data_IF_568738832830
#
_entry.id   IF_568738832830
#
_cell.length_a   1.000
_cell.length_b   1.000
_cell.length_c   1.000
_cell.angle_alpha   90.00
_cell.angle_beta   90.00
_cell.angle_gamma   90.00
#
_symmetry.space_group_name_H-M   'P 1'
#
loop_
_entity.id
_entity.type
_entity.pdbx_description
1 polymer ?
#
# COMPACT_ATOMS: atom_id res chain seq x y z
N UNK A 1 63.26 -16.92 -13.13
CA UNK A 1 62.01 -17.54 -12.74
C UNK A 1 60.91 -16.77 -11.43
N UNK A 2 60.34 -15.44 -11.49
CA UNK A 2 59.83 -14.77 -10.51
C UNK A 2 58.24 -14.95 -10.52
N UNK A 3 57.90 -15.69 -9.86
CA UNK A 3 56.10 -15.81 -10.14
C UNK A 3 55.72 -15.02 -8.84
N UNK A 4 54.71 -14.38 -9.11
CA UNK A 4 53.64 -13.33 -8.81
C UNK A 4 52.66 -13.75 -7.77
N UNK A 5 52.72 -13.02 -6.80
CA UNK A 5 51.94 -13.12 -5.53
C UNK A 5 50.50 -11.85 -5.55
N UNK A 6 49.99 -12.40 -5.90
CA UNK A 6 48.41 -11.22 -6.33
C UNK A 6 48.25 -10.81 -5.32
N UNK A 7 47.77 -9.81 -4.47
CA UNK A 7 46.99 -9.59 -3.18
C UNK A 7 45.63 -8.92 -4.33
N UNK A 8 44.81 -9.68 -3.93
CA UNK A 8 43.26 -9.26 -3.82
C UNK A 8 42.51 -9.51 -2.26
N UNK A 9 42.64 -7.84 -2.24
CA UNK A 9 41.65 -8.08 -0.92
C UNK A 9 40.59 -8.12 -0.92
N UNK A 10 40.13 -8.95 -0.02
CA UNK A 10 38.68 -9.16 0.31
C UNK A 10 37.70 -8.43 -0.01
N UNK A 11 36.14 -7.94 -0.59
CA UNK A 11 35.57 -7.08 -0.57
C UNK A 11 35.10 -7.21 0.78
N UNK A 12 34.63 -5.63 1.31
CA UNK A 12 33.84 -5.50 2.59
C UNK A 12 32.32 -5.66 2.45
N UNK A 13 31.67 -5.75 3.06
CA UNK A 13 30.22 -6.06 2.77
C UNK A 13 29.92 -5.37 3.67
N UNK A 14 29.17 -4.04 3.62
CA UNK A 14 28.81 -3.13 4.87
C UNK A 14 26.98 -3.58 4.95
N UNK A 15 26.50 -4.45 6.04
CA UNK A 15 25.49 -4.49 6.14
C UNK A 15 24.70 -3.10 7.17
N UNK A 16 23.15 -2.91 6.55
CA UNK A 16 22.66 -1.55 7.11
C UNK A 16 21.23 -1.71 7.88
N UNK A 17 21.09 -1.64 8.92
CA UNK A 17 20.15 -2.00 9.39
C UNK A 17 19.74 -3.21 10.44
N UNK A 18 20.57 -4.27 10.82
CA UNK A 18 20.75 -5.36 11.85
C UNK A 18 21.49 -4.87 13.26
N UNK A 19 20.49 -4.85 13.95
CA UNK A 19 21.22 -4.84 15.91
C UNK A 19 21.99 -6.13 15.85
N UNK A 20 23.92 -5.05 15.97
CA UNK A 20 24.56 -5.94 16.53
C UNK A 20 24.50 -6.29 17.48
N UNK A 21 25.05 -7.37 18.48
CA UNK A 21 25.34 -7.41 19.80
C UNK A 21 26.92 -6.86 20.09
N UNK A 22 26.55 -6.46 21.38
CA UNK A 22 27.71 -5.14 21.51
C UNK A 22 29.24 -6.13 21.50
N UNK A 23 30.38 -5.70 21.11
CA UNK A 23 31.54 -6.58 21.27
C UNK A 23 31.83 -6.83 22.83
N UNK A 24 32.31 -7.70 23.27
CA UNK A 24 32.64 -8.12 24.50
C UNK A 24 33.88 -7.27 25.06
N UNK A 25 33.88 -6.23 25.60
CA UNK A 25 34.94 -5.58 25.84
C UNK A 25 34.40 -4.05 26.34
N UNK A 26 35.40 -3.40 27.42
CA UNK A 26 35.05 -2.12 28.06
C UNK A 26 35.36 -0.73 27.65
N UNK A 27 35.78 -0.88 26.28
CA UNK A 27 36.31 0.13 25.58
C UNK A 27 35.67 0.41 24.35
N UNK A 28 34.46 0.09 23.84
CA UNK A 28 33.21 0.37 22.73
C UNK A 28 32.68 1.43 23.54
N UNK A 29 33.08 2.60 22.28
CA UNK A 29 31.73 3.83 22.30
C UNK A 29 30.68 2.91 21.71
N UNK A 30 29.89 2.92 21.73
CA UNK A 30 28.74 2.60 20.32
C UNK A 30 27.92 3.76 20.30
N UNK A 31 28.23 4.41 18.95
CA UNK A 31 28.38 6.14 18.73
C UNK A 31 26.49 5.42 18.08
N UNK A 32 25.37 5.33 19.21
CA UNK A 32 23.63 5.42 18.91
C UNK A 32 23.83 6.61 18.26
N UNK A 33 23.40 6.76 17.04
CA UNK A 33 23.01 7.77 16.24
C UNK A 33 21.42 7.28 16.99
N UNK A 34 21.26 8.35 18.16
CA UNK A 34 20.09 8.73 18.19
C UNK A 34 19.36 9.25 16.91
N UNK A 35 18.54 8.48 16.14
CA UNK A 35 17.23 9.06 15.27
C UNK A 35 16.39 9.49 16.08
N UNK A 36 16.36 10.50 16.47
CA UNK A 36 15.04 11.20 16.81
C UNK A 36 13.83 10.36 16.26
N UNK A 37 12.74 9.77 17.02
CA UNK A 37 11.59 9.52 16.16
C UNK A 37 11.19 11.02 15.82
N UNK A 38 10.79 10.55 14.39
CA UNK A 38 9.80 11.97 13.49
C UNK A 38 8.99 12.65 14.73
N UNK A 39 8.97 14.04 15.04
CA UNK A 39 8.44 14.38 15.76
C UNK A 39 6.85 14.17 14.97
N UNK A 40 5.67 13.63 16.04
CA UNK A 40 4.22 13.16 15.11
C UNK A 40 3.64 14.79 14.48
N UNK A 41 3.08 14.64 13.43
CA UNK A 41 2.78 15.95 12.63
C UNK A 41 1.20 16.12 13.73
N UNK A 42 1.08 17.68 14.02
CA UNK A 42 0.07 18.46 14.69
C UNK A 42 -0.81 18.00 14.44
N UNK A 43 -2.52 17.45 14.83
CA UNK A 43 -3.32 16.93 14.10
C UNK A 43 -3.78 18.05 13.33
N UNK A 44 -3.51 19.37 13.93
CA UNK A 44 -4.01 20.54 13.56
C UNK A 44 -3.23 21.56 12.52
N UNK A 45 -3.68 21.79 11.56
CA UNK A 45 -2.37 22.88 11.28
C UNK A 45 -1.90 24.12 11.84
N UNK A 46 -0.82 24.50 12.30
CA UNK A 46 0.06 25.22 13.61
C UNK A 46 -0.68 26.67 12.79
N UNK A 47 -0.65 27.07 11.44
CA UNK A 47 -0.71 28.49 10.46
C UNK A 47 -1.83 27.93 10.07
N UNK A 48 -2.73 29.04 9.31
CA UNK A 48 -3.74 29.34 8.34
C UNK A 48 -3.19 30.15 7.42
N UNK A 49 -2.28 30.57 7.67
CA UNK A 49 -2.20 31.76 6.64
C UNK A 49 -0.90 32.29 6.86
N UNK A 50 0.13 33.48 5.53
CA UNK A 50 1.38 33.33 6.07
C UNK A 50 2.19 32.94 4.65
N UNK A 51 1.90 32.34 3.52
CA UNK A 51 2.15 31.97 2.50
C UNK A 51 1.11 32.93 1.28
N UNK A 52 1.94 33.54 0.75
CA UNK A 52 1.35 34.54 -0.19
C UNK A 52 1.46 33.35 -1.62
N UNK A 53 0.54 33.30 -2.17
CA UNK A 53 0.84 32.46 -3.72
C UNK A 53 -0.40 32.90 -4.42
N UNK A 54 0.31 33.46 -5.82
CA UNK A 54 -0.45 34.22 -7.40
C UNK A 54 -1.85 33.20 -7.64
N UNK A 55 -2.66 33.50 -8.26
CA UNK A 55 -3.75 33.15 -8.71
C UNK A 55 -3.76 32.30 -9.42
N UNK A 56 -2.79 31.90 -10.52
CA UNK A 56 -2.46 31.15 -11.39
C UNK A 56 -1.63 29.62 -10.76
N UNK A 57 -0.99 29.76 -9.78
CA UNK A 57 -0.08 28.80 -8.75
C UNK A 57 -0.93 28.27 -8.13
N UNK A 58 -2.13 29.35 -7.70
CA UNK A 58 -3.17 28.70 -6.47
C UNK A 58 -3.86 27.74 -7.78
N UNK A 59 -4.41 28.26 -8.59
CA UNK A 59 -5.23 27.49 -9.56
C UNK A 59 -4.41 25.99 -9.71
N UNK A 60 -3.15 26.08 -9.91
CA UNK A 60 -2.58 25.10 -10.54
C UNK A 60 -1.89 23.89 -9.45
N UNK A 61 -2.05 24.19 -8.50
CA UNK A 61 -2.02 23.73 -7.37
C UNK A 61 -3.35 22.83 -6.77
N UNK A 62 -4.62 23.44 -6.91
CA UNK A 62 -5.74 22.82 -6.96
C UNK A 62 -5.91 22.25 -7.82
N UNK A 63 -5.75 22.53 -9.04
CA UNK A 63 -5.65 21.46 -10.36
C UNK A 63 -4.75 19.93 -9.77
N UNK A 64 -4.18 19.96 -9.53
CA UNK A 64 -3.52 18.95 -8.89
C UNK A 64 -2.03 18.84 -9.69
N UNK A 65 -0.87 20.36 -10.17
CA UNK A 65 -0.51 20.65 -11.23
C UNK A 65 0.72 20.22 -10.25
N UNK A 66 2.02 20.25 -10.72
CA UNK A 66 3.50 20.67 -10.45
C UNK A 66 3.20 22.56 -10.04
N UNK A 67 3.92 22.75 -8.91
CA UNK A 67 3.98 24.03 -8.17
C UNK A 67 4.99 24.50 -8.01
N UNK A 68 5.50 25.33 -7.95
CA UNK A 68 6.33 26.19 -6.92
C UNK A 68 6.23 27.06 -6.07
N UNK A 69 6.20 27.42 -4.89
CA UNK A 69 5.91 27.96 -3.82
C UNK A 69 7.02 28.16 -3.23
N UNK A 70 7.08 30.10 -2.04
CA UNK A 70 8.49 30.42 -2.20
C UNK A 70 7.69 30.89 -0.85
N UNK A 71 8.27 30.87 0.64
CA UNK A 71 7.75 31.34 1.50
C UNK A 71 8.99 31.75 2.24
N UNK A 72 9.07 33.06 2.34
CA UNK A 72 10.03 33.86 3.48
C UNK A 72 9.62 34.25 4.45
N UNK A 73 11.15 34.51 5.94
CA UNK A 73 10.76 34.33 6.62
C UNK A 73 11.21 33.41 7.84
N UNK A 74 11.74 32.03 7.36
CA UNK A 74 12.55 31.47 7.91
C UNK A 74 13.65 31.71 8.38
N UNK A 75 15.00 31.14 8.84
CA UNK A 75 16.20 31.30 9.53
C UNK A 75 16.99 31.24 8.24
N UNK A 76 17.99 32.19 7.83
CA UNK A 76 19.04 31.64 6.80
C UNK A 76 19.62 30.46 6.60
N UNK A 77 19.71 29.69 6.14
CA UNK A 77 19.71 28.15 5.39
C UNK A 77 19.48 27.06 6.86
N UNK A 78 18.17 27.69 7.16
CA UNK A 78 17.24 26.77 7.68
C UNK A 78 17.52 25.04 6.87
N UNK A 79 17.64 24.38 7.79
CA UNK A 79 16.59 22.84 7.55
C UNK A 79 16.60 22.35 7.92
N UNK A 80 15.04 21.42 7.36
CA UNK A 80 14.05 21.02 8.19
C UNK A 80 12.58 21.02 7.94
N UNK A 81 12.32 21.95 7.53
CA UNK A 81 11.26 22.65 7.30
C UNK A 81 10.36 21.48 6.56
N UNK A 82 9.11 21.23 7.30
CA UNK A 82 8.21 20.01 6.72
C UNK A 82 6.98 21.16 6.03
N UNK A 83 6.88 20.73 5.03
CA UNK A 83 6.01 21.01 4.29
C UNK A 83 4.72 19.57 3.92
N UNK A 84 3.67 20.25 4.45
CA UNK A 84 2.72 19.31 5.13
C UNK A 84 1.32 19.81 4.75
N UNK A 85 0.39 18.77 3.71
CA UNK A 85 -0.67 19.13 3.75
C UNK A 85 -1.80 18.80 5.09
N UNK A 86 -2.55 19.28 5.31
CA UNK A 86 -3.66 18.77 6.27
C UNK A 86 -5.12 18.46 5.75
N UNK A 87 -5.33 17.45 5.76
CA UNK A 87 -6.90 17.05 6.41
C UNK A 87 -6.81 16.37 7.01
N UNK A 88 -6.32 15.36 6.77
CA UNK A 88 -5.12 13.64 7.68
C UNK A 88 -4.17 14.22 7.21
N UNK A 89 -3.05 14.75 8.05
CA UNK A 89 -1.48 15.03 7.85
C UNK A 89 -1.07 14.31 7.33
N UNK A 90 -0.36 14.99 5.69
CA UNK A 90 0.44 14.36 4.98
C UNK A 90 1.34 15.23 4.85
N UNK A 91 2.73 14.51 5.06
CA UNK A 91 4.09 15.00 4.56
C UNK A 91 4.64 15.01 3.13
N UNK A 92 4.70 16.10 3.25
CA UNK A 92 5.03 15.68 0.78
C UNK A 92 6.67 16.10 1.11
N UNK A 93 7.40 16.68 1.97
CA UNK A 93 8.85 16.45 2.08
C UNK A 93 9.37 17.38 2.71
N UNK A 94 10.73 18.09 2.98
CA UNK A 94 11.51 18.58 3.66
C UNK A 94 11.99 19.63 2.90
N UNK A 95 12.31 21.10 3.29
CA UNK A 95 13.26 21.56 2.24
C UNK A 95 14.22 22.38 3.30
N UNK A 96 14.68 22.91 2.57
CA UNK A 96 16.42 23.73 3.28
C UNK A 96 15.43 25.24 2.59
N UNK A 97 15.68 26.43 3.61
CA UNK A 97 15.40 27.62 3.34
C UNK A 97 17.04 28.21 2.30
N UNK A 98 17.24 29.40 2.00
CA UNK A 98 17.94 29.79 1.24
C UNK A 98 18.79 30.92 2.22
N UNK A 99 19.75 31.60 1.86
CA UNK A 99 20.88 32.43 2.60
C UNK A 99 19.79 33.51 2.97
N UNK A 100 18.19 33.79 2.32
CA UNK A 100 17.75 35.11 2.41
C UNK A 100 16.44 34.42 3.68
N UNK A 101 16.62 33.67 3.79
CA UNK A 101 15.09 32.96 4.45
C UNK A 101 14.06 32.14 4.07
N UNK A 102 14.11 31.93 2.35
CA UNK A 102 13.19 31.69 1.68
C UNK A 102 13.48 30.20 1.75
N UNK A 103 12.10 29.71 1.92
CA UNK A 103 11.92 28.08 1.68
C UNK A 103 11.32 27.96 0.26
N UNK A 104 11.62 27.12 -0.75
CA UNK A 104 10.91 27.13 -2.22
C UNK A 104 10.66 25.26 -1.88
N UNK A 105 9.54 25.07 -2.31
CA UNK A 105 8.86 23.72 -2.19
C UNK A 105 8.44 24.18 -4.16
N UNK A 106 9.02 22.92 -3.95
CA UNK A 106 8.17 22.51 -5.79
C UNK A 106 7.72 20.90 -5.80
N UNK A 107 6.58 21.08 -6.04
CA UNK A 107 6.20 19.30 -6.41
C UNK A 107 4.31 19.45 -6.29
N UNK A 108 3.63 18.81 -5.88
CA UNK A 108 1.99 18.38 -6.61
C UNK A 108 1.47 17.86 -5.50
N UNK A 109 0.46 18.13 -4.78
CA UNK A 109 -0.61 17.51 -3.82
C UNK A 109 -0.95 15.85 -4.20
N UNK A 110 -0.73 15.30 -3.41
CA UNK A 110 -0.93 13.45 -3.22
C UNK A 110 -2.69 13.62 -3.83
N UNK A 111 -2.37 12.59 -4.81
CA UNK A 111 -3.78 12.08 -5.67
C UNK A 111 -4.85 11.57 -4.42
N UNK A 112 -4.20 11.67 -3.24
CA UNK A 112 -5.25 10.26 -2.37
C UNK A 112 -6.04 11.67 -1.66
N UNK A 113 -5.59 12.93 -1.84
CA UNK A 113 -6.25 14.41 -1.10
C UNK A 113 -7.79 14.09 -1.61
N UNK A 114 -8.82 14.15 -0.25
CA UNK A 114 -10.27 14.07 -0.85
C UNK A 114 -10.60 15.55 -1.42
N UNK A 115 -11.72 15.51 -2.02
CA UNK A 115 -12.63 16.93 -2.34
C UNK A 115 -12.51 17.75 -1.04
N UNK A 116 -12.48 18.66 -1.19
CA UNK A 116 -13.17 20.04 0.19
C UNK A 116 -12.01 20.94 0.17
N UNK A 117 -12.24 21.69 1.72
CA UNK A 117 -10.95 22.41 2.03
C UNK A 117 -10.06 21.84 2.82
N UNK A 118 -8.63 22.10 2.19
CA UNK A 118 -7.25 21.94 3.19
C UNK A 118 -6.56 22.53 3.48
N UNK A 119 -5.08 22.48 4.00
CA UNK A 119 -4.41 23.91 4.83
C UNK A 119 -3.14 23.06 4.24
N UNK A 120 -2.53 23.93 3.42
CA UNK A 120 -0.97 23.91 3.00
C UNK A 120 -0.11 24.35 3.96
N UNK A 121 0.83 23.76 4.91
CA UNK A 121 1.73 24.71 6.05
C UNK A 121 3.22 24.36 5.34
N UNK A 122 4.11 25.21 6.01
CA UNK A 122 5.27 24.92 5.97
C UNK A 122 6.12 25.54 7.63
N UNK A 123 6.91 24.12 8.06
CA UNK A 123 7.24 24.24 9.62
C UNK A 123 8.31 24.42 9.73
N UNK A 124 8.62 25.09 10.61
CA UNK A 124 10.12 25.30 11.11
C UNK A 124 10.32 26.43 11.82
N UNK A 125 11.42 27.28 12.01
CA UNK A 125 11.57 28.02 12.86
C UNK A 125 10.31 28.91 13.22
N UNK A 126 9.35 29.13 12.32
CA UNK A 126 8.17 29.35 12.11
C UNK A 126 7.05 28.72 11.48
N UNK A 127 6.04 28.85 11.40
CA UNK A 127 5.06 27.93 10.77
C UNK A 127 4.45 29.21 10.28
N UNK A 128 4.09 28.80 8.54
CA UNK A 128 2.99 29.60 7.49
C UNK A 128 2.21 28.49 6.81
N UNK A 129 1.29 29.06 6.62
CA UNK A 129 0.18 28.02 5.92
C UNK A 129 -0.49 29.11 4.94
N UNK A 130 -1.62 28.06 4.00
CA UNK A 130 -2.84 28.67 3.12
C UNK A 130 -3.67 27.69 3.31
N UNK A 131 -5.14 28.30 3.09
CA UNK A 131 -6.30 27.58 2.90
C UNK A 131 -6.53 27.68 1.62
N UNK A 132 -6.70 26.42 0.83
CA UNK A 132 -7.63 26.21 -0.80
C UNK A 132 -8.70 25.00 -0.64
N UNK A 133 -9.39 25.61 -1.30
CA UNK A 133 -9.99 24.13 -1.87
C UNK A 133 -10.18 22.97 -2.87
N UNK A 134 -9.82 22.01 -2.94
CA UNK A 134 -9.75 21.07 -3.72
C UNK A 134 -11.09 20.72 -4.68
N UNK A 135 -11.59 21.24 -5.12
CA UNK A 135 -12.52 20.61 -6.39
C UNK A 135 -12.06 19.87 -7.58
N UNK A 136 -12.43 18.57 -7.25
CA UNK A 136 -12.20 17.07 -8.35
C UNK A 136 -12.38 17.43 -9.51
N UNK A 137 -13.46 18.12 -9.80
CA UNK A 137 -14.20 18.20 -11.22
C UNK A 137 -13.32 19.13 -12.09
N UNK A 138 -13.22 20.28 -11.35
CA UNK A 138 -12.26 21.10 -11.85
C UNK A 138 -10.70 20.57 -12.08
N UNK A 139 -10.07 19.94 -11.35
CA UNK A 139 -8.95 19.06 -11.75
C UNK A 139 -9.38 18.53 -13.01
N UNK A 140 -10.03 17.51 -12.94
CA UNK A 140 -9.95 16.59 -14.08
C UNK A 140 -9.80 17.91 -15.69
N UNK A 141 -10.71 18.47 -15.70
CA UNK A 141 -10.92 19.19 -16.44
C UNK A 141 -9.35 20.04 -16.83
N UNK A 142 -8.57 20.35 -16.14
CA UNK A 142 -7.81 21.07 -16.16
C UNK A 142 -6.24 20.50 -16.66
N UNK A 143 -6.30 18.79 -16.29
CA UNK A 143 -5.33 18.02 -16.70
C UNK A 143 -5.71 17.15 -17.27
N UNK A 144 -6.94 17.48 -18.26
CA UNK A 144 -7.37 16.63 -19.14
C UNK A 144 -7.58 15.19 -18.90
N UNK A 145 -7.81 15.26 -17.33
CA UNK A 145 -8.32 13.79 -16.48
C UNK A 145 -9.80 13.43 -16.33
N UNK A 146 -10.08 12.60 -16.40
CA UNK A 146 -11.54 11.98 -16.34
C UNK A 146 -12.60 11.90 -14.70
N UNK A 147 -13.39 12.54 -14.53
CA UNK A 147 -14.18 12.17 -13.43
C UNK A 147 -14.67 11.10 -13.51
N UNK A 148 -14.17 9.91 -12.72
CA UNK A 148 -14.93 8.54 -12.41
C UNK A 148 -16.05 8.64 -10.90
N UNK A 149 -17.05 8.57 -11.11
CA UNK A 149 -18.08 8.33 -10.14
C UNK A 149 -19.06 6.98 -10.06
N UNK A 150 -19.10 6.24 -8.94
CA UNK A 150 -19.83 5.27 -8.91
C UNK A 150 -19.34 4.35 -9.50
N UNK A 151 -17.48 3.90 -9.75
CA UNK A 151 -17.33 2.88 -9.69
C UNK A 151 -16.88 1.96 -8.90
N UNK A 152 -16.75 0.64 -9.48
CA UNK A 152 -17.33 -1.15 -8.54
C UNK A 152 -15.70 -1.21 -8.80
N UNK A 153 -15.60 -1.97 -7.35
CA UNK A 153 -14.35 -3.15 -7.69
C UNK A 153 -14.77 -4.47 -6.25
N UNK A 154 -13.94 -5.24 -6.96
CA UNK A 154 -14.32 -6.79 -6.35
C UNK A 154 -12.67 -7.09 -6.24
N UNK A 155 -12.72 -7.75 -4.95
CA UNK A 155 -11.16 -8.43 -4.74
C UNK A 155 -11.77 -9.28 -3.55
N UNK A 156 -10.95 -10.67 -3.60
CA UNK A 156 -11.28 -11.75 -2.72
C UNK A 156 -10.17 -11.48 -1.47
N UNK A 157 -9.05 -10.80 -1.30
CA UNK A 157 -8.12 -11.09 -1.03
C UNK A 157 -6.74 -11.95 -1.58
N UNK A 158 -7.43 -13.03 -1.08
CA UNK A 158 -6.72 -14.47 -1.22
C UNK A 158 -7.34 -15.43 -0.31
N UNK A 159 -7.25 -16.39 -1.21
CA UNK A 159 -8.86 -17.67 -0.98
C UNK A 159 -8.15 -18.71 0.18
N UNK A 160 -6.83 -18.61 -0.08
CA UNK A 160 -6.21 -19.87 1.02
C UNK A 160 -5.88 -18.93 2.56
N UNK A 161 -6.13 -17.85 2.75
CA UNK A 161 -6.18 -16.68 3.81
C UNK A 161 -7.37 -16.51 4.09
N UNK A 162 -8.37 -16.61 3.36
CA UNK A 162 -9.99 -16.27 3.85
C UNK A 162 -10.24 -18.03 4.81
N UNK A 163 -9.78 -18.96 4.03
CA UNK A 163 -9.76 -20.74 4.47
C UNK A 163 -9.44 -20.56 5.82
N UNK A 164 -8.24 -20.23 5.68
CA UNK A 164 -7.26 -20.30 7.16
C UNK A 164 -7.94 -19.46 7.99
N UNK A 165 -8.75 -18.36 7.93
CA UNK A 165 -9.17 -17.24 9.10
C UNK A 165 -10.25 -18.00 9.52
N UNK A 166 -11.61 -18.89 8.51
CA UNK A 166 -12.43 -19.25 9.55
C UNK A 166 -12.29 -20.75 9.73
N UNK A 167 -11.11 -21.67 9.15
CA UNK A 167 -10.65 -22.64 9.76
C UNK A 167 -9.70 -22.56 10.83
N UNK A 168 -8.44 -22.66 10.45
CA UNK A 168 -7.58 -23.05 11.70
C UNK A 168 -6.72 -21.78 12.76
N UNK A 169 -7.60 -21.11 12.11
CA UNK A 169 -7.07 -19.30 12.64
C UNK A 169 -8.64 -18.92 14.15
N UNK A 170 -9.26 -20.00 13.64
CA UNK A 170 -11.18 -19.32 14.22
C UNK A 170 -11.48 -18.29 14.26
N UNK A 171 -11.22 -17.52 13.11
CA UNK A 171 -11.69 -16.45 13.39
C UNK A 171 -12.23 -15.92 12.21
N UNK A 172 -12.21 -14.68 11.24
CA UNK A 172 -13.13 -14.26 10.62
C UNK A 172 -12.69 -12.39 9.67
N UNK A 173 -13.11 -11.70 9.32
CA UNK A 173 -13.43 -10.76 8.94
C UNK A 173 -14.71 -9.57 9.57
N UNK A 174 -14.42 -8.57 9.74
CA UNK A 174 -15.07 -7.36 10.07
C UNK A 174 -15.06 -5.86 9.20
N UNK A 175 -16.52 -5.88 8.68
CA UNK A 175 -16.22 -4.73 7.26
C UNK A 175 -16.92 -3.27 7.37
N UNK A 176 -16.02 -2.60 7.39
CA UNK A 176 -17.09 -1.21 7.27
C UNK A 176 -17.05 -0.57 5.96
N UNK A 177 -18.08 -0.30 5.62
CA UNK A 177 -18.29 0.55 4.06
C UNK A 177 -18.01 -0.43 3.15
N UNK A 178 -18.37 -2.02 3.26
CA UNK A 178 -17.63 -3.11 2.55
C UNK A 178 -19.16 -3.93 2.37
N UNK A 179 -18.98 -4.61 1.13
CA UNK A 179 -19.63 -6.11 1.01
C UNK A 179 -19.18 -7.31 1.45
N UNK A 180 -19.73 -8.41 1.82
CA UNK A 180 -18.77 -9.33 1.30
C UNK A 180 -20.07 -10.27 0.28
N UNK A 181 -19.94 -10.96 -0.87
CA UNK A 181 -20.20 -11.41 -2.03
C UNK A 181 -19.48 -12.38 -2.26
N UNK A 182 -19.19 -13.76 -2.03
CA UNK A 182 -18.44 -14.80 -2.29
C UNK A 182 -18.20 -14.62 -3.54
N UNK A 183 -16.88 -14.95 -3.95
CA UNK A 183 -15.75 -14.48 -2.92
C UNK A 183 -14.88 -13.64 -2.69
N UNK A 184 -15.81 -12.82 -2.90
CA UNK A 184 -15.28 -11.09 -3.23
C UNK A 184 -15.99 -10.22 -1.42
N UNK A 185 -14.80 -9.20 -1.76
CA UNK A 185 -15.17 -8.28 -0.79
C UNK A 185 -15.35 -6.77 -1.73
N UNK A 186 -16.94 -6.45 -1.91
CA UNK A 186 -17.27 -5.93 -2.96
C UNK A 186 -17.73 -4.60 -2.39
N UNK A 187 -16.94 -3.29 -3.50
CA UNK A 187 -16.93 -2.04 -3.46
C UNK A 187 -18.01 -1.64 -4.43
N UNK A 188 -18.85 -0.29 -4.16
CA UNK A 188 -19.73 0.25 -5.33
C UNK A 188 -19.85 1.68 -5.58
N UNK A 189 -19.16 2.55 -4.58
CA UNK A 189 -19.10 3.67 -4.29
C UNK A 189 -17.81 4.43 -5.34
N UNK A 190 -16.91 3.55 -5.58
CA UNK A 190 -15.87 4.53 -5.49
C UNK A 190 -15.67 5.51 -6.39
N UNK A 191 -15.08 6.65 -6.73
CA UNK A 191 -14.64 7.69 -7.14
C UNK A 191 -13.35 8.16 -7.28
N UNK A 192 -12.93 8.96 -8.29
CA UNK A 192 -11.40 9.10 -8.68
C UNK A 192 -11.02 9.83 -9.90
N UNK A 193 -10.06 10.44 -10.26
CA UNK A 193 -9.57 11.17 -11.37
C UNK A 193 -8.69 10.20 -12.35
N UNK A 194 -8.90 9.68 -13.62
CA UNK A 194 -7.95 9.23 -14.08
C UNK A 194 -7.69 10.01 -15.36
N UNK A 195 -6.65 9.97 -16.13
CA UNK A 195 -6.14 10.17 -16.92
C UNK A 195 -5.08 9.19 -18.05
N UNK A 196 -6.31 8.64 -19.12
CA UNK A 196 -5.83 7.61 -19.52
C UNK A 196 -5.02 7.46 -20.84
N UNK A 197 -4.77 8.72 -21.06
CA UNK A 197 -3.72 8.85 -22.09
C UNK A 197 -2.61 8.92 -21.57
N UNK A 198 -2.06 9.00 -20.39
CA UNK A 198 -0.93 8.99 -19.64
C UNK A 198 -0.79 7.69 -18.96
N UNK A 199 -2.41 6.79 -18.72
CA UNK A 199 -2.43 5.52 -18.15
C UNK A 199 -1.85 6.28 -16.48
N UNK A 200 -2.35 7.27 -16.48
CA UNK A 200 -2.43 7.50 -14.71
C UNK A 200 -3.54 7.87 -13.88
N UNK A 201 -3.95 7.68 -12.54
CA UNK A 201 -4.98 7.97 -11.89
C UNK A 201 -5.10 7.09 -10.68
N UNK A 202 -6.75 7.85 -10.04
CA UNK A 202 -6.61 7.40 -8.47
C UNK A 202 -7.94 6.98 -8.63
N UNK A 203 -8.76 5.98 -8.06
CA UNK A 203 -10.11 5.72 -7.57
C UNK A 203 -10.43 5.38 -6.33
N UNK A 204 -10.96 6.24 -5.26
CA UNK A 204 -10.81 5.75 -3.90
C UNK A 204 -12.38 5.00 -3.92
N UNK A 205 -12.25 3.74 -3.17
CA UNK A 205 -13.53 3.37 -2.48
C UNK A 205 -13.56 3.44 -1.10
N UNK A 206 -12.61 3.50 -0.36
CA UNK A 206 -12.53 3.81 0.78
C UNK A 206 -13.12 2.26 1.75
N UNK A 207 -14.00 2.38 2.62
CA UNK A 207 -13.86 1.16 3.45
C UNK A 207 -12.56 0.45 4.12
N UNK A 208 -13.06 -0.78 4.60
CA UNK A 208 -12.33 -1.92 5.38
C UNK A 208 -12.22 -2.86 5.74
N UNK A 209 -11.61 -3.84 5.81
CA UNK A 209 -11.57 -5.17 6.17
C UNK A 209 -10.38 -5.59 7.47
N UNK A 210 -11.41 -5.46 8.05
CA UNK A 210 -10.62 -5.82 9.83
C UNK A 210 -10.54 -7.56 9.48
N UNK A 211 -9.27 -8.45 9.59
CA UNK A 211 -9.09 -9.66 9.91
C UNK A 211 -8.89 -10.07 10.93
N UNK A 212 -9.68 -11.11 11.89
CA UNK A 212 -8.88 -11.53 12.95
C UNK A 212 -9.03 -13.12 12.91
N UNK A 213 -8.27 -13.27 13.64
CA UNK A 213 -8.08 -14.69 14.35
C UNK A 213 -7.04 -15.31 15.29
N UNK A 214 -6.84 -16.29 15.96
CA UNK A 214 -6.32 -16.77 16.98
C UNK A 214 -6.33 -16.08 18.44
N UNK A 215 -7.91 -16.22 18.79
CA UNK A 215 -7.79 -15.60 19.97
C UNK A 215 -7.72 -13.85 19.75
N UNK A 216 -7.50 -13.34 18.70
CA UNK A 216 -7.09 -11.70 18.81
C UNK A 216 -5.73 -11.23 18.45
N UNK A 217 -4.95 -12.65 17.98
CA UNK A 217 -3.39 -12.71 18.31
C UNK A 217 -3.03 -12.18 16.79
N UNK A 218 -4.44 -12.25 15.70
CA UNK A 218 -4.19 -11.76 13.91
C UNK A 218 -5.20 -11.16 14.44
N UNK A 219 -4.90 -9.59 14.01
CA UNK A 219 -5.63 -8.37 14.09
C UNK A 219 -5.18 -7.50 13.18
N UNK A 220 -5.72 -7.75 11.92
CA UNK A 220 -5.02 -6.56 10.57
C UNK A 220 -6.11 -5.66 9.72
N UNK A 221 -6.37 -4.64 10.12
CA UNK A 221 -7.41 -3.67 9.22
C UNK A 221 -6.60 -3.27 8.29
N UNK A 222 -7.32 -3.84 6.41
CA UNK A 222 -6.94 -2.90 5.41
C UNK A 222 -8.11 -1.75 5.08
N UNK A 223 -7.41 -0.54 5.35
CA UNK A 223 -8.60 0.49 5.30
C UNK A 223 -8.17 1.47 4.10
N UNK A 224 -9.09 2.17 3.56
CA UNK A 224 -9.02 3.30 2.68
C UNK A 224 -8.59 2.62 1.40
N UNK A 225 -9.21 1.92 0.87
CA UNK A 225 -8.92 1.04 -0.43
C UNK A 225 -9.19 1.85 -1.55
N UNK A 226 -7.56 2.03 -2.57
CA UNK A 226 -8.02 2.67 -4.05
C UNK A 226 -7.33 2.19 -4.67
N UNK A 227 -7.64 2.05 -6.01
CA UNK A 227 -7.49 1.60 -7.65
C UNK A 227 -6.46 2.98 -8.30
N UNK A 228 -4.89 2.29 -8.37
CA UNK A 228 -4.14 3.39 -8.98
C UNK A 228 -3.72 2.92 -10.40
N UNK A 229 -3.75 3.65 -11.13
CA UNK A 229 -2.98 3.54 -12.53
C UNK A 229 -1.75 4.24 -12.56
N UNK A 230 -0.73 3.27 -12.92
CA UNK A 230 0.84 3.73 -13.07
C UNK A 230 1.56 3.75 -14.11
N UNK A 231 1.02 4.36 -15.29
CA UNK A 231 1.55 3.60 -16.55
C UNK A 231 1.24 2.35 -16.98
N UNK A 232 1.82 1.41 -16.76
CA UNK A 232 1.74 -0.19 -17.23
C UNK A 232 1.34 -0.77 -16.54
N UNK A 233 1.86 -0.36 -14.98
CA UNK A 233 1.19 -1.13 -13.73
C UNK A 233 0.03 -0.61 -13.05
N UNK A 234 -1.01 -0.94 -12.60
CA UNK A 234 -2.30 -0.97 -11.54
C UNK A 234 -1.46 -0.97 -10.29
N UNK A 235 -2.14 -0.62 -9.22
CA UNK A 235 -1.82 -0.80 -7.93
C UNK A 235 -3.44 -0.79 -6.75
N UNK A 236 -4.07 -2.27 -6.33
CA UNK A 236 -4.30 -1.77 -4.77
C UNK A 236 -3.65 -1.56 -3.52
N UNK A 237 -3.87 0.28 -3.28
CA UNK A 237 -3.27 0.94 -2.26
C UNK A 237 -4.38 0.87 -1.56
N UNK A 238 -4.20 0.55 -0.27
CA UNK A 238 -4.24 0.67 1.19
C UNK A 238 -3.71 1.27 2.21
N UNK A 239 -4.59 1.94 3.25
CA UNK A 239 -3.71 2.27 4.51
C UNK A 239 -3.80 0.32 5.35
N UNK A 240 -2.86 0.20 6.22
CA UNK A 240 -2.55 -1.11 7.09
C UNK A 240 -2.34 -1.01 8.40
N UNK A 241 -3.08 -1.31 8.79
CA UNK A 241 -2.67 -1.10 10.74
C UNK A 241 -3.27 -2.68 11.35
N UNK A 242 -2.76 -2.58 12.50
CA UNK A 242 -2.62 -4.18 13.21
C UNK A 242 -1.11 -4.76 13.59
N UNK A 243 -1.51 -5.73 14.60
CA UNK A 243 -0.37 -6.25 15.24
C UNK A 243 0.13 -7.23 13.66
N UNK A 244 1.33 -7.06 13.76
CA UNK A 244 2.17 -8.72 12.95
C UNK A 244 2.03 -9.47 13.91
N UNK A 245 2.15 -10.99 13.62
CA UNK A 245 2.17 -12.15 14.41
C UNK A 245 3.26 -12.22 15.62
N UNK A 246 3.89 -11.16 15.31
CA UNK A 246 5.27 -11.34 15.89
C UNK A 246 5.04 -10.00 17.45
N UNK A 247 3.46 -9.35 17.29
CA UNK A 247 3.07 -8.69 18.83
C UNK A 247 3.58 -6.91 18.12
N UNK A 248 4.36 -6.99 16.91
CA UNK A 248 4.60 -5.74 16.70
C UNK A 248 3.45 -4.89 16.17
N UNK A 249 3.14 -3.92 16.09
CA UNK A 249 2.23 -2.53 16.19
C UNK A 249 2.98 -2.10 14.38
N UNK A 250 1.88 -2.58 13.60
CA UNK A 250 2.23 -1.98 12.12
C UNK A 250 0.91 -0.78 11.80
N UNK A 251 1.69 0.16 11.09
CA UNK A 251 0.61 0.94 10.80
C UNK A 251 1.26 1.88 9.42
N UNK A 252 1.23 1.57 8.76
CA UNK A 252 1.37 2.58 7.32
C UNK A 252 0.28 2.75 6.65
N UNK A 253 0.48 3.86 6.08
CA UNK A 253 -0.40 4.50 4.59
C UNK A 253 0.06 4.95 3.71
N UNK A 254 -0.69 4.48 2.66
CA UNK A 254 -0.74 4.49 0.81
C UNK A 254 0.11 3.25 0.84
N UNK A 255 0.34 1.82 1.38
CA UNK A 255 0.66 1.05 0.87
C UNK A 255 0.31 0.24 -0.57
N UNK A 256 1.44 0.51 -1.21
CA UNK A 256 0.54 -0.42 -2.83
C UNK A 256 0.98 -1.40 -2.71
N UNK A 257 -0.20 -2.26 -2.31
CA UNK A 257 -0.05 -3.61 -1.60
C UNK A 257 -0.53 -4.73 -2.68
N UNK A 258 -0.70 -4.05 -3.56
CA UNK A 258 -0.44 -5.71 -4.73
C UNK A 258 -0.81 -4.73 -6.04
N UNK A 259 0.09 -5.49 -7.03
CA UNK A 259 0.02 -4.84 -8.29
C UNK A 259 -0.26 -5.98 -9.28
N UNK A 260 -0.70 -5.09 -10.21
CA UNK A 260 -0.67 -6.32 -11.37
C UNK A 260 -1.05 -5.21 -12.67
N UNK A 261 -0.49 -6.04 -13.71
CA UNK A 261 -0.34 -5.66 -14.92
C UNK A 261 -1.63 -4.70 -15.55
N UNK A 262 -1.85 -3.98 -16.03
CA UNK A 262 -2.71 -2.90 -16.68
C UNK A 262 -3.49 -3.63 -18.44
N UNK A 263 -2.81 -4.62 -18.68
CA UNK A 263 -2.99 -4.78 -20.01
C UNK A 263 -3.11 -3.49 -21.19
N UNK A 264 -3.95 -3.38 -22.25
CA UNK A 264 -4.33 -2.25 -22.67
C UNK A 264 -5.83 -1.64 -22.61
N UNK A 265 -5.98 -0.36 -21.89
CA UNK A 265 -7.15 0.28 -21.51
C UNK A 265 -8.39 0.47 -22.36
N UNK A 266 -9.20 -0.64 -22.17
CA UNK A 266 -10.38 0.11 -23.18
C UNK A 266 -11.73 0.43 -22.53
N UNK A 267 -11.92 1.17 -22.84
CA UNK A 267 -13.00 1.69 -22.69
C UNK A 267 -14.70 1.76 -23.56
N UNK A 268 -15.31 0.78 -23.15
CA UNK A 268 -16.76 -0.01 -23.38
C UNK A 268 -17.70 0.74 -22.78
N UNK A 269 -18.82 0.98 -23.67
CA UNK A 269 -19.86 1.78 -23.04
C UNK A 269 -19.94 2.66 -22.17
N UNK A 270 -18.19 3.33 -22.49
CA UNK A 270 -18.42 4.71 -20.68
C UNK A 270 -17.58 3.86 -19.93
N UNK A 271 -17.10 2.61 -19.79
CA UNK A 271 -17.30 1.94 -18.61
C UNK A 271 -15.20 1.29 -19.28
N UNK A 272 -14.08 1.94 -18.28
CA UNK A 272 -13.39 1.13 -18.41
C UNK A 272 -13.08 0.19 -17.41
N UNK A 273 -12.94 -1.15 -18.09
CA UNK A 273 -13.56 -2.76 -16.99
C UNK A 273 -12.17 -3.52 -17.25
N UNK A 274 -11.50 -3.53 -15.97
CA UNK A 274 -10.82 -4.63 -15.97
C UNK A 274 -11.33 -5.96 -14.73
N UNK A 275 -11.12 -6.94 -15.85
CA UNK A 275 -11.79 -8.49 -15.68
C UNK A 275 -10.67 -9.48 -15.34
N UNK A 276 -10.86 -9.74 -13.54
CA UNK A 276 -10.50 -10.63 -13.54
C UNK A 276 -8.64 -10.82 -13.38
N UNK A 277 -8.44 -9.31 -13.32
CA UNK A 277 -6.69 -8.90 -13.57
C UNK A 277 -6.42 -10.03 -12.89
N UNK A 278 -4.64 -10.68 -12.96
CA UNK A 278 -4.13 -11.58 -12.00
C UNK A 278 -3.41 -10.50 -10.93
N UNK A 279 -3.38 -10.40 -9.50
CA UNK A 279 -2.61 -9.72 -8.60
C UNK A 279 -1.68 -10.58 -8.02
N UNK A 280 -0.39 -9.31 -8.04
CA UNK A 280 0.67 -10.29 -6.83
C UNK A 280 0.78 -9.51 -5.60
N UNK A 281 1.35 -9.64 -4.58
CA UNK A 281 1.64 -8.88 -3.61
C UNK A 281 3.08 -8.49 -3.70
N UNK A 282 3.52 -7.16 -3.23
CA UNK A 282 4.63 -6.33 -3.57
C UNK A 282 5.18 -6.24 -2.48
N UNK A 283 6.32 -5.78 -2.66
CA UNK A 283 7.32 -5.53 -1.85
C UNK A 283 6.59 -4.63 -0.21
N UNK A 284 6.53 -4.01 -0.92
CA UNK A 284 5.84 -2.97 0.47
C UNK A 284 4.62 -3.78 1.21
N UNK A 285 3.47 -3.89 0.25
CA UNK A 285 2.59 -4.89 0.75
C UNK A 285 3.18 -6.57 1.36
N UNK A 286 4.08 -6.81 1.55
CA UNK A 286 4.66 -8.07 2.19
C UNK A 286 4.86 -7.57 3.26
N UNK A 287 5.90 -6.44 3.30
CA UNK A 287 6.76 -5.77 4.58
C UNK A 287 5.18 -5.11 5.19
N UNK A 288 4.23 -4.41 5.09
CA UNK A 288 2.81 -4.09 5.77
C UNK A 288 2.28 -5.92 6.48
N UNK A 289 2.25 -6.28 5.94
CA UNK A 289 0.99 -7.52 5.86
C UNK A 289 2.27 -8.66 6.91
N UNK A 290 2.92 -8.67 6.72
CA UNK A 290 4.24 -9.86 7.43
C UNK A 290 4.04 -10.98 7.67
N UNK A 291 3.28 -11.57 6.65
CA UNK A 291 2.97 -12.81 6.39
C UNK A 291 3.13 -13.61 5.62
N UNK A 292 3.22 -13.03 4.39
CA UNK A 292 3.25 -13.28 2.90
C UNK A 292 4.62 -12.39 2.50
N UNK A 293 5.50 -13.39 1.37
CA UNK A 293 6.49 -12.65 0.56
C UNK A 293 5.94 -11.73 -0.27
N UNK A 294 7.22 -11.06 -1.08
CA UNK A 294 6.68 -9.92 -1.91
C UNK A 294 6.55 -11.09 -3.46
N UNK A 295 5.49 -10.79 -4.58
CA UNK A 295 5.40 -11.36 -5.59
C UNK A 295 4.21 -12.63 -5.00
N UNK A 296 3.96 -12.85 -3.99
CA UNK A 296 2.87 -13.84 -3.59
C UNK A 296 1.88 -13.61 -4.76
N UNK A 297 1.22 -14.55 -4.95
CA UNK A 297 -0.27 -14.33 -5.91
C UNK A 297 -1.36 -14.03 -5.03
N UNK A 298 -2.33 -13.20 -5.37
CA UNK A 298 -3.39 -12.19 -4.56
C UNK A 298 -4.54 -12.63 -5.24
N UNK A 299 -5.84 -12.94 -4.90
CA UNK A 299 -6.94 -13.11 -5.33
C UNK A 299 -6.91 -12.28 -6.91
N UNK A 300 -7.62 -12.08 -7.69
CA UNK A 300 -7.71 -11.65 -8.99
C UNK A 300 -8.42 -10.07 -8.99
N UNK A 301 -8.43 -9.02 -9.57
CA UNK A 301 -9.01 -7.83 -9.51
C UNK A 301 -9.97 -7.44 -10.59
N UNK A 302 -11.43 -7.23 -10.00
CA UNK A 302 -12.24 -7.10 -11.01
C UNK A 302 -12.65 -5.37 -10.48
N UNK A 303 -12.60 -4.56 -11.47
CA UNK A 303 -13.43 -3.70 -11.45
C UNK A 303 -13.78 -2.70 -12.91
N UNK A 304 -15.04 -1.75 -12.55
CA UNK A 304 -15.34 -1.25 -13.61
C UNK A 304 -15.54 -0.12 -12.67
N UNK A 305 -15.40 0.96 -13.90
CA UNK A 305 -14.90 2.06 -13.62
C UNK A 305 -15.68 3.32 -14.61
N UNK A 306 -16.97 3.82 -14.29
CA UNK A 306 -17.30 4.74 -14.98
C UNK A 306 -16.72 5.95 -15.68
N UNK A 307 -16.54 5.89 -17.16
CA UNK A 307 -15.40 7.16 -17.57
C UNK A 307 -16.69 7.93 -18.29
N UNK A 308 -16.60 9.45 -18.24
CA UNK A 308 -17.61 9.96 -19.03
C UNK A 308 -17.26 10.29 -20.40
N UNK A 309 -18.15 10.82 -21.62
CA UNK A 309 -18.10 10.32 -22.57
C UNK A 309 -16.75 11.02 -23.93
N UNK A 310 -16.54 12.20 -23.04
CA UNK A 310 -15.05 13.25 -23.45
C UNK A 310 -13.83 13.01 -23.11
N UNK A 311 -14.00 11.14 -21.77
CA UNK A 311 -12.82 10.87 -21.84
C UNK A 311 -12.01 9.70 -22.77
N UNK A 312 -12.48 9.62 -23.79
CA UNK A 312 -12.37 8.02 -24.69
C UNK A 312 -10.96 8.17 -25.10
N UNK A 313 -9.86 6.86 -24.39
CA UNK A 313 -9.46 6.53 -24.74
C UNK A 313 -9.52 5.55 -26.68
N UNK A 314 -8.97 5.84 -27.86
CA UNK A 314 -9.22 5.85 -29.12
C UNK A 314 -9.79 4.34 -29.06
N UNK A 315 -10.46 4.21 -29.25
CA UNK A 315 -11.43 2.66 -29.38
C UNK A 315 -10.46 2.19 -30.89
N UNK A 316 -10.43 1.30 -30.87
CA UNK A 316 -9.25 0.41 -31.93
C UNK A 316 -10.19 -0.27 -32.95
N UNK A 317 -10.81 0.17 -33.74
CA UNK A 317 -12.31 -0.19 -34.75
C UNK A 317 -12.29 -1.53 -35.04
N UNK A 318 -13.50 -2.18 -34.25
CA UNK A 318 -13.62 -3.38 -34.45
C UNK A 318 -13.34 -3.73 -36.06
N UNK A 319 -12.64 -4.34 -36.67
CA UNK A 319 -12.76 -4.29 -38.13
C UNK A 319 -13.77 -5.61 -38.35
N UNK A 320 -14.94 -5.46 -38.93
CA UNK A 320 -15.68 -5.81 -39.60
C UNK A 320 -15.25 -6.94 -40.22
N UNK A 321 -14.80 -8.19 -40.36
CA UNK A 321 -14.80 -9.33 -40.88
C UNK A 321 -15.92 -10.18 -40.66
N UNK A 322 -17.05 -9.61 -41.80
CA UNK A 322 -17.98 -9.91 -42.35
C UNK A 322 -17.74 -11.08 -43.46
N UNK A 323 -17.94 -12.73 -43.09
CA UNK A 323 -18.81 -13.81 -43.14
C UNK A 323 -17.76 -14.24 -44.22
N UNK A 324 -17.79 -15.28 -44.09
CA UNK A 324 -17.85 -16.82 -45.05
C UNK A 324 -18.56 -17.83 -43.89
N UNK A 325 -19.72 -18.61 -44.43
CA UNK A 325 -20.36 -20.17 -43.34
C UNK A 325 -19.93 -20.89 -43.82
N UNK A 326 -19.97 -22.19 -43.26
CA UNK A 326 -20.28 -23.56 -43.07
C UNK A 326 -18.95 -24.51 -42.14
N UNK A 327 -19.99 -25.53 -41.14
CA UNK A 327 -20.92 -25.91 -41.47
C UNK A 327 -20.87 -26.64 -39.89
N UNK A 328 -22.02 -26.98 -39.08
CA UNK A 328 -22.45 -27.63 -38.02
C UNK A 328 -21.76 -29.19 -38.08
N UNK A 329 -21.28 -29.10 -36.43
CA UNK A 329 -21.52 -30.64 -36.23
C UNK A 329 -21.29 -30.68 -34.56
N UNK A 330 -21.84 -31.15 -33.67
CA UNK A 330 -22.06 -31.23 -32.26
C UNK A 330 -22.77 -32.96 -32.35
N UNK A 331 -22.66 -33.77 -31.71
CA UNK A 331 -21.74 -34.31 -30.87
C UNK A 331 -20.81 -35.53 -30.62
N UNK A 332 -19.82 -35.78 -30.21
CA UNK A 332 -19.43 -37.27 -29.83
C UNK A 332 -18.88 -37.39 -28.68
N UNK A 333 -19.99 -38.41 -27.99
CA UNK A 333 -19.09 -39.22 -26.66
C UNK A 333 -18.46 -40.07 -27.34
N UNK A 334 -17.41 -39.95 -26.36
CA UNK A 334 -16.34 -41.54 -26.13
C UNK A 334 -16.21 -41.45 -24.49
N UNK A 335 -17.13 -42.37 -23.88
CA UNK A 335 -16.73 -43.05 -22.72
C UNK A 335 -15.39 -44.12 -22.40
N UNK A 336 -14.69 -44.04 -21.04
CA UNK A 336 -14.11 -45.14 -20.67
C UNK A 336 -12.94 -45.63 -21.24
N UNK A 337 -12.03 -46.21 -21.10
CA UNK A 337 -11.62 -47.20 -19.94
C UNK A 337 -10.54 -46.67 -18.85
N UNK A 338 -10.65 -46.70 -18.03
CA UNK A 338 -9.74 -47.15 -16.86
C UNK A 338 -8.25 -47.31 -17.28
N UNK A 339 -6.65 -46.91 -16.23
CA UNK A 339 -6.00 -47.29 -15.89
C UNK A 339 -5.63 -46.52 -14.48
N UNK A 340 -5.44 -47.19 -13.61
CA UNK A 340 -5.40 -47.03 -11.69
C UNK A 340 -4.14 -46.27 -12.15
N UNK A 341 -4.34 -45.08 -10.98
CA UNK A 341 -3.81 -44.30 -9.82
C UNK A 341 -2.18 -44.76 -9.72
N UNK A 342 -1.21 -43.66 -9.04
CA UNK A 342 -1.51 -43.42 -7.38
C UNK A 342 -1.71 -41.90 -7.01
N UNK A 343 -2.17 -41.90 -6.26
CA UNK A 343 -2.30 -40.83 -5.12
C UNK A 343 -0.87 -40.59 -4.86
N UNK A 344 -0.14 -39.40 -4.53
CA UNK A 344 0.66 -39.00 -3.71
C UNK A 344 0.09 -37.88 -2.40
N UNK A 345 0.24 -37.71 -1.43
CA UNK A 345 -0.35 -37.06 -1.09
C UNK A 345 0.72 -35.45 -0.39
N UNK A 346 0.40 -34.26 -0.82
CA UNK A 346 1.35 -33.06 0.53
C UNK A 346 0.55 -32.98 1.89
N UNK A 347 0.76 -34.10 2.32
CA UNK A 347 0.97 -33.63 3.73
C UNK A 347 1.79 -34.03 4.22
N UNK A 348 2.85 -33.35 5.63
CA UNK A 348 3.96 -33.28 5.91
C UNK A 348 4.96 -32.01 5.49
N UNK A 349 4.34 -30.74 6.17
CA UNK A 349 5.63 -29.86 6.09
C UNK A 349 5.23 -28.65 7.26
N UNK A 350 4.24 -29.11 8.05
CA UNK A 350 4.10 -28.17 9.24
C UNK A 350 3.77 -28.68 10.90
N UNK A 351 4.38 -30.37 10.96
CA UNK A 351 3.65 -31.06 11.90
C UNK A 351 5.06 -31.89 12.54
N UNK A 352 6.44 -31.26 12.40
CA UNK A 352 7.49 -31.48 13.47
C UNK A 352 8.19 -30.34 14.61
N UNK A 353 8.05 -29.60 14.35
CA UNK A 353 8.55 -28.36 15.17
C UNK A 353 7.52 -27.50 16.25
N UNK A 354 6.28 -28.50 16.71
CA UNK A 354 5.28 -28.07 18.02
C UNK A 354 5.46 -28.91 18.75
N UNK A 355 5.79 -30.45 18.92
CA UNK A 355 6.14 -31.07 19.79
C UNK A 355 7.21 -30.79 20.76
N UNK A 356 8.13 -30.51 20.35
CA UNK A 356 9.37 -29.97 21.17
C UNK A 356 9.14 -28.76 22.00
N UNK A 357 8.36 -27.88 21.65
CA UNK A 357 8.10 -26.51 22.77
C UNK A 357 6.75 -26.85 23.71
N UNK A 358 5.75 -27.83 23.72
CA UNK A 358 5.05 -28.32 24.79
C UNK A 358 5.76 -29.15 25.76
N UNK A 359 6.40 -29.84 25.19
CA UNK A 359 7.24 -30.76 26.09
C UNK A 359 8.32 -30.01 27.00
N UNK A 360 8.75 -28.66 26.66
CA UNK A 360 10.26 -27.79 27.09
C UNK A 360 9.14 -27.43 28.29
N UNK A 361 8.13 -26.34 27.84
CA UNK A 361 6.78 -25.14 28.88
C UNK A 361 6.39 -26.43 29.80
N UNK A 362 6.04 -27.62 29.65
CA UNK A 362 5.70 -28.59 30.48
C UNK A 362 6.38 -29.18 32.25
N UNK A 363 7.77 -29.20 31.05
CA UNK A 363 8.75 -29.77 32.28
C UNK A 363 9.31 -28.07 33.22
N UNK A 364 9.35 -26.93 32.58
CA UNK A 364 9.70 -25.97 33.39
C UNK A 364 8.94 -25.98 34.33
N UNK A 365 7.24 -25.92 34.25
CA UNK A 365 6.59 -25.29 35.26
C UNK A 365 6.58 -26.81 36.21
N UNK A 366 6.66 -27.73 35.86
CA UNK A 366 6.59 -28.98 36.95
C UNK A 366 7.41 -28.73 37.70
N UNK A 367 8.88 -28.07 37.33
CA UNK A 367 10.22 -27.96 38.27
C UNK A 367 10.30 -26.59 39.06
N UNK A 368 9.18 -25.62 38.99
CA UNK A 368 8.45 -24.79 39.38
C UNK A 368 7.71 -24.80 40.60
N UNK A 369 6.93 -25.88 40.68
CA UNK A 369 5.97 -25.99 41.60
C UNK A 369 6.83 -27.13 42.44
N UNK A 370 7.72 -27.44 42.37
CA UNK A 370 8.32 -28.75 43.97
C UNK A 370 9.01 -27.44 44.81
N UNK A 371 8.90 -26.29 44.68
CA UNK A 371 9.79 -25.81 46.02
C UNK A 371 9.50 -24.78 46.92
N UNK A 372 8.80 -25.81 47.73
CA UNK A 372 8.10 -25.07 49.12
C UNK A 372 9.35 -24.97 50.31
N UNK A 373 9.24 -23.89 51.13
CA UNK A 373 10.43 -23.38 51.79
C UNK A 373 10.02 -24.17 53.03
N UNK A 374 10.72 -25.19 53.52
CA UNK A 374 10.48 -25.46 55.37
C UNK A 374 12.14 -25.36 55.79
N UNK A 375 12.27 -23.88 57.11
CA UNK A 375 12.61 -23.52 57.96
C UNK A 375 12.57 -24.23 59.01
N UNK A 376 13.69 -25.38 59.43
CA UNK A 376 13.98 -25.37 61.45
C UNK A 376 15.55 -25.40 60.39
N UNK A 377 16.70 -24.57 61.47
CA UNK A 377 16.94 -23.50 62.62
C UNK A 377 17.52 -22.46 61.97
#
# INVERSE_FOLDING_TARGET
MLSGYATSLNPVTFTIGAPASAPGGSTGTIATASAAKPAALPATPPATTGIDVDDETLDALQAGGQVTIRVPGFRPNETGIAIVVYSTPILLGTVTADADGVATWAGSLPATLEAGTHTLTFQGSIDRGIVFTLDRAVQATTLGASLAEGASLNWGFEESFRTYLEGIAGGGWQLTDVAYEYPDFVWTSGSGTLDLDARTGLVSYGGGIEFTGHEGVLDTLLSDVRLELAGDVGYLVVDVSGATQSGVEASEKDVRFAEFPLGELTVEEGVLALSGVPATLTEAGAAAFGTYGAGEELDPITARIPVPADCTVAAVPATDDGGAAAAAAAPAQADADESAAPVWPWTLGGLVLLVAVVAVVVARRRRAAGAEPDGTV
#
